data_IF_148819507470
#
_entry.id   IF_148819507470
#
_cell.length_a   1.000
_cell.length_b   1.000
_cell.length_c   1.000
_cell.angle_alpha   90.00
_cell.angle_beta   90.00
_cell.angle_gamma   90.00
#
_symmetry.space_group_name_H-M   'P 1'
#
loop_
_entity.id
_entity.type
_entity.pdbx_description
1 polymer ?
#
# COMPACT_ATOMS: atom_id res chain seq x y z
N UNK A 1 0.00 -16.56 27.07
CA UNK A 1 -0.87 -18.02 27.18
C UNK A 1 -0.77 -18.83 26.00
N UNK A 2 -0.61 -20.42 26.12
CA UNK A 2 0.20 -21.51 25.10
C UNK A 2 -1.34 -21.73 24.70
N UNK A 3 -0.30 -21.69 23.39
CA UNK A 3 -1.65 -22.03 22.45
C UNK A 3 -2.89 -22.85 22.23
N UNK A 4 -2.65 -23.98 23.16
CA UNK A 4 -3.96 -25.34 23.66
C UNK A 4 -5.12 -24.09 24.16
N UNK A 5 -5.32 -23.21 24.79
CA UNK A 5 -6.73 -22.65 25.20
C UNK A 5 -7.64 -22.04 24.69
N UNK A 6 -7.35 -21.60 23.27
CA UNK A 6 -7.97 -20.71 22.37
C UNK A 6 -8.75 -21.53 21.94
N UNK A 7 -9.29 -22.58 21.51
CA UNK A 7 -10.09 -23.32 20.67
C UNK A 7 -11.68 -23.83 21.80
N UNK A 8 -11.69 -23.21 23.61
CA UNK A 8 -12.84 -23.38 23.69
C UNK A 8 -13.25 -22.11 24.32
N UNK A 9 -13.42 -21.05 23.50
CA UNK A 9 -14.19 -19.91 23.85
C UNK A 9 -15.31 -19.38 22.71
N UNK A 10 -14.92 -19.62 21.44
CA UNK A 10 -15.27 -19.16 19.85
C UNK A 10 -17.13 -19.63 19.91
N UNK A 11 -17.66 -19.89 21.11
CA UNK A 11 -19.25 -19.58 20.75
C UNK A 11 -20.38 -19.03 21.30
N UNK A 12 -19.78 -17.63 21.90
CA UNK A 12 -21.22 -17.13 22.69
C UNK A 12 -21.27 -15.85 22.28
N UNK A 13 -20.70 -15.00 20.91
CA UNK A 13 -21.09 -13.39 20.69
C UNK A 13 -21.51 -13.17 19.24
N UNK A 14 -22.98 -13.92 18.62
CA UNK A 14 -23.37 -13.76 17.57
C UNK A 14 -25.49 -13.86 18.32
N UNK A 15 -25.17 -12.82 19.05
CA UNK A 15 -26.90 -12.34 19.34
C UNK A 15 -26.72 -10.89 19.81
N UNK A 16 -26.96 -10.04 19.04
CA UNK A 16 -27.32 -8.73 19.72
C UNK A 16 -26.82 -7.86 18.53
N UNK A 17 -27.37 -6.75 17.77
CA UNK A 17 -28.23 -5.42 17.47
C UNK A 17 -28.17 -5.56 16.42
N UNK A 18 -29.61 -5.33 16.03
CA UNK A 18 -30.88 -4.92 15.28
C UNK A 18 -31.62 -3.97 15.65
N UNK A 19 -31.31 -3.05 15.47
CA UNK A 19 -32.34 -1.91 16.18
C UNK A 19 -31.84 -0.54 15.65
N UNK A 20 -31.80 0.00 14.34
CA UNK A 20 -31.51 1.17 13.90
C UNK A 20 -32.94 2.52 14.26
N UNK A 21 -32.55 3.41 14.72
CA UNK A 21 -33.40 4.65 14.80
C UNK A 21 -33.79 5.57 13.21
N UNK A 22 -34.19 5.86 12.82
CA UNK A 22 -34.81 6.88 11.51
C UNK A 22 -34.05 8.07 11.58
N UNK A 23 -34.12 8.61 10.43
CA UNK A 23 -33.41 9.72 9.69
C UNK A 23 -34.20 10.87 10.05
N UNK A 24 -34.15 12.03 11.03
CA UNK A 24 -34.16 13.12 11.26
C UNK A 24 -33.74 14.12 10.18
N UNK A 25 -34.81 14.88 9.95
CA UNK A 25 -34.97 15.84 9.00
C UNK A 25 -34.01 17.04 9.22
N UNK A 26 -33.10 17.70 9.02
CA UNK A 26 -32.15 18.94 8.45
C UNK A 26 -32.90 19.16 7.56
N UNK A 27 -33.21 20.88 7.38
CA UNK A 27 -33.50 21.79 6.67
C UNK A 27 -32.71 22.64 6.37
N UNK A 28 -32.71 23.42 4.72
CA UNK A 28 -31.22 23.39 4.20
C UNK A 28 -30.27 24.84 4.20
N UNK A 29 -29.45 24.65 3.79
CA UNK A 29 -28.99 26.13 3.32
C UNK A 29 -28.26 25.81 1.86
N UNK A 30 -28.93 26.48 0.67
CA UNK A 30 -28.06 26.14 -0.76
C UNK A 30 -27.44 27.43 -0.81
N UNK A 31 -25.70 26.88 -0.74
CA UNK A 31 -24.85 27.71 -1.48
C UNK A 31 -24.55 27.59 -2.92
N UNK A 32 -24.41 28.49 -3.61
CA UNK A 32 -24.80 28.43 -5.08
C UNK A 32 -23.39 28.18 -5.47
N UNK A 33 -23.38 27.01 -6.46
CA UNK A 33 -22.11 26.23 -6.98
C UNK A 33 -22.01 26.97 -7.99
N UNK A 34 -20.66 27.75 -8.11
CA UNK A 34 -19.57 28.06 -9.10
C UNK A 34 -19.80 27.50 -10.39
N UNK A 35 -20.09 28.02 -11.57
CA UNK A 35 -19.57 27.14 -12.81
C UNK A 35 -18.13 26.60 -12.62
N UNK A 36 -17.94 25.63 -13.35
CA UNK A 36 -16.41 25.34 -13.85
C UNK A 36 -15.68 26.48 -15.00
N UNK A 37 -14.53 26.49 -14.70
CA UNK A 37 -13.65 27.08 -15.84
C UNK A 37 -13.94 26.76 -17.41
N UNK A 38 -13.79 27.64 -18.17
CA UNK A 38 -13.68 27.06 -19.41
C UNK A 38 -12.57 26.26 -19.77
N UNK A 39 -12.52 24.92 -20.85
CA UNK A 39 -11.41 24.34 -21.16
C UNK A 39 -9.97 25.03 -22.17
N UNK A 40 -8.86 25.03 -21.55
CA UNK A 40 -7.75 26.01 -21.55
C UNK A 40 -7.80 25.51 -22.93
N UNK A 41 -7.61 26.90 -24.04
CA UNK A 41 -6.99 26.53 -25.43
C UNK A 41 -5.96 25.96 -25.80
N UNK A 42 -5.45 25.25 -26.63
CA UNK A 42 -3.95 24.61 -27.05
C UNK A 42 -3.21 25.67 -27.07
N UNK A 43 -1.94 25.89 -26.25
CA UNK A 43 -1.12 26.48 -26.33
C UNK A 43 0.10 26.70 -26.90
N UNK A 44 0.79 28.35 -27.78
CA UNK A 44 1.86 28.35 -28.37
C UNK A 44 3.13 28.45 -27.81
N UNK A 45 4.10 28.28 -28.42
CA UNK A 45 5.77 27.07 -27.90
C UNK A 45 5.63 28.70 -26.93
N UNK A 46 6.27 28.29 -25.43
CA UNK A 46 6.61 28.85 -24.35
C UNK A 46 6.11 28.17 -22.92
N UNK A 47 5.37 27.63 -22.81
CA UNK A 47 4.90 27.02 -21.21
C UNK A 47 5.86 25.79 -21.03
N UNK A 48 7.24 26.15 -20.35
CA UNK A 48 8.46 25.12 -20.14
C UNK A 48 8.68 24.76 -18.50
N UNK A 49 9.05 25.41 -17.87
CA UNK A 49 9.23 25.43 -16.46
C UNK A 49 8.53 26.08 -15.36
N UNK A 50 7.20 27.22 -15.45
CA UNK A 50 7.06 28.24 -14.85
C UNK A 50 5.55 27.55 -14.49
N UNK A 51 4.96 26.60 -15.66
CA UNK A 51 3.93 26.23 -15.44
C UNK A 51 3.73 25.01 -14.77
N UNK A 52 4.84 24.25 -14.84
CA UNK A 52 4.96 22.92 -14.04
C UNK A 52 4.96 23.46 -12.17
N UNK A 53 5.87 24.46 -12.00
CA UNK A 53 6.28 25.03 -10.97
C UNK A 53 5.14 25.42 -10.16
N UNK A 54 4.04 26.43 -11.07
CA UNK A 54 2.43 26.61 -10.74
C UNK A 54 2.08 25.63 -10.58
N UNK A 55 1.85 24.53 -11.27
CA UNK A 55 0.99 23.32 -11.20
C UNK A 55 1.47 22.58 -9.32
N UNK A 56 2.47 22.62 -9.35
CA UNK A 56 2.95 21.98 -8.10
C UNK A 56 3.07 22.50 -7.11
N UNK A 57 3.30 24.34 -6.96
CA UNK A 57 2.47 24.97 -5.77
C UNK A 57 1.18 24.98 -5.39
N UNK A 58 0.37 25.22 -6.47
CA UNK A 58 -1.26 24.84 -5.93
C UNK A 58 -1.77 23.47 -5.49
N UNK A 59 -0.95 22.48 -6.19
CA UNK A 59 -0.78 20.72 -5.57
C UNK A 59 -0.27 20.81 -4.22
N UNK A 60 0.68 21.36 -4.03
CA UNK A 60 1.35 21.16 -2.63
C UNK A 60 1.34 22.68 -1.33
N UNK A 61 0.84 23.56 -2.01
CA UNK A 61 0.28 24.73 -1.45
C UNK A 61 -0.11 24.20 0.70
N UNK A 62 -1.32 23.72 0.19
CA UNK A 62 -1.64 23.09 1.57
C UNK A 62 -0.86 22.78 2.67
N UNK A 63 0.51 21.98 2.07
CA UNK A 63 1.49 21.04 2.97
C UNK A 63 2.61 21.95 3.27
N UNK A 64 2.69 23.32 2.75
CA UNK A 64 3.14 24.29 4.13
C UNK A 64 3.12 24.04 5.19
N UNK A 65 1.86 23.34 5.52
CA UNK A 65 1.58 23.41 7.49
C UNK A 65 1.59 21.37 6.79
N UNK A 66 2.78 20.99 7.62
CA UNK A 66 3.57 19.65 7.66
C UNK A 66 1.95 18.97 8.60
N UNK A 67 1.43 19.34 9.45
CA UNK A 67 0.54 18.52 9.98
C UNK A 67 -1.03 17.73 8.56
N UNK A 68 -1.10 18.96 7.85
CA UNK A 68 -1.89 18.87 6.77
C UNK A 68 -1.52 17.60 5.83
N UNK A 69 0.19 17.38 5.22
CA UNK A 69 0.63 16.68 5.10
C UNK A 69 0.75 14.95 5.62
N UNK A 70 0.99 14.92 7.20
CA UNK A 70 0.60 14.12 7.70
C UNK A 70 -1.11 13.70 7.95
N UNK A 71 -2.09 14.28 7.99
CA UNK A 71 -3.24 14.11 8.55
C UNK A 71 -3.93 13.72 6.77
N UNK A 72 -2.92 13.98 5.64
CA UNK A 72 -3.55 13.42 4.32
C UNK A 72 -2.75 12.19 4.19
N UNK A 73 -1.59 11.72 4.98
CA UNK A 73 -0.59 10.59 5.08
C UNK A 73 0.25 10.35 4.42
N UNK A 74 0.72 12.00 4.47
CA UNK A 74 2.47 11.38 4.13
C UNK A 74 3.44 11.28 5.37
N UNK A 75 4.31 10.20 5.30
CA UNK A 75 5.23 9.86 6.39
C UNK A 75 6.59 9.71 6.23
N UNK A 76 7.42 10.07 7.35
CA UNK A 76 8.60 10.88 7.09
C UNK A 76 9.45 9.54 6.35
N UNK A 77 10.33 9.64 5.23
CA UNK A 77 10.77 8.01 4.93
C UNK A 77 12.57 7.72 4.74
N UNK A 78 12.69 9.51 4.91
CA UNK A 78 14.22 9.49 5.14
C UNK A 78 14.99 10.16 6.18
N UNK A 79 16.24 10.36 6.64
CA UNK A 79 16.58 11.31 7.63
C UNK A 79 17.13 12.53 6.86
N UNK A 80 17.45 13.63 7.32
CA UNK A 80 18.55 14.44 6.97
C UNK A 80 19.33 14.48 5.79
N UNK A 81 18.80 14.21 4.42
CA UNK A 81 19.93 14.01 3.43
C UNK A 81 20.68 15.30 2.41
N UNK A 82 22.03 15.27 2.82
CA UNK A 82 22.65 16.34 2.31
C UNK A 82 22.29 16.99 1.08
N UNK A 83 22.13 17.90 1.44
CA UNK A 83 21.78 19.21 0.15
C UNK A 83 19.99 18.86 -1.23
N UNK A 84 19.55 17.74 -0.08
CA UNK A 84 18.11 17.79 -0.04
C UNK A 84 17.11 17.94 0.24
N UNK A 85 17.56 17.59 2.12
CA UNK A 85 16.37 17.61 2.81
C UNK A 85 15.91 16.17 3.44
N UNK A 86 14.97 16.50 4.18
CA UNK A 86 13.80 15.18 4.51
C UNK A 86 13.24 14.72 3.56
N UNK A 87 12.79 13.76 3.10
CA UNK A 87 11.26 12.81 2.46
C UNK A 87 10.44 12.68 2.98
N UNK A 88 9.25 13.07 2.44
CA UNK A 88 8.37 12.29 3.51
C UNK A 88 7.18 11.60 2.47
N UNK A 89 6.83 10.57 2.09
CA UNK A 89 6.42 9.97 0.91
C UNK A 89 4.65 9.93 1.18
N UNK A 90 3.49 9.74 0.30
CA UNK A 90 2.49 9.44 0.00
C UNK A 90 2.14 8.35 -0.17
N UNK A 91 1.47 7.21 0.27
CA UNK A 91 1.47 5.49 -0.64
C UNK A 91 0.41 5.74 -1.57
N UNK A 92 -0.43 6.45 -1.18
CA UNK A 92 -1.92 7.27 -2.09
C UNK A 92 -0.94 7.17 -3.60
N UNK A 93 -0.73 8.63 -3.41
CA UNK A 93 -0.10 9.79 -4.21
C UNK A 93 0.84 8.52 -5.11
N UNK A 94 1.69 7.74 -4.44
CA UNK A 94 3.13 6.87 -5.84
C UNK A 94 2.25 5.70 -6.07
N UNK A 95 1.24 5.06 -5.77
CA UNK A 95 -0.13 3.86 -6.36
C UNK A 95 -0.40 4.55 -7.59
N UNK A 96 -1.28 6.46 -6.99
CA UNK A 96 -1.97 6.52 -8.03
C UNK A 96 -0.82 6.80 -9.65
N UNK A 97 0.02 7.43 -8.82
CA UNK A 97 1.58 7.87 -9.79
C UNK A 97 2.06 6.66 -10.95
N UNK A 98 2.08 5.64 -10.21
CA UNK A 98 2.63 4.12 -10.86
C UNK A 98 1.34 4.04 -11.95
N UNK A 99 -0.04 4.08 -11.37
CA UNK A 99 -1.47 3.71 -12.04
C UNK A 99 -1.20 4.47 -13.56
N UNK A 100 -1.37 6.44 -13.11
CA UNK A 100 -1.56 6.88 -13.90
C UNK A 100 -0.42 6.79 -15.30
N UNK A 101 0.95 6.43 -14.83
CA UNK A 101 1.89 6.11 -16.02
C UNK A 101 1.34 5.20 -16.61
N UNK A 102 0.69 3.60 -16.42
CA UNK A 102 -0.40 2.94 -17.67
C UNK A 102 -1.17 3.36 -18.34
N UNK A 103 -1.96 4.13 -17.70
CA UNK A 103 -3.40 5.21 -18.26
C UNK A 103 -3.37 6.48 -18.68
N UNK A 104 -2.33 7.40 -18.43
CA UNK A 104 -2.55 9.25 -18.62
C UNK A 104 -0.85 9.51 -18.00
N UNK A 105 -0.33 10.64 -18.83
CA UNK A 105 1.02 10.98 -18.45
C UNK A 105 -0.08 12.73 -17.89
N UNK A 106 -1.00 12.54 -17.92
CA UNK A 106 -1.22 14.37 -17.39
C UNK A 106 -1.89 14.20 -16.21
N UNK A 107 -1.99 13.01 -15.52
CA UNK A 107 -2.54 13.97 -14.10
C UNK A 107 -1.25 13.56 -13.03
N UNK A 108 0.00 13.34 -13.31
CA UNK A 108 0.95 13.10 -12.49
C UNK A 108 1.60 14.02 -11.59
N UNK A 109 1.42 15.23 -12.20
CA UNK A 109 1.77 16.69 -11.58
C UNK A 109 1.03 17.20 -10.41
N UNK A 110 -0.64 16.44 -10.56
CA UNK A 110 -1.65 17.35 -9.60
C UNK A 110 -1.44 16.57 -8.34
N UNK A 111 -0.87 14.93 -8.21
CA UNK A 111 -0.19 14.23 -6.71
C UNK A 111 1.16 14.14 -6.57
N UNK A 112 1.68 15.23 -5.96
CA UNK A 112 3.22 15.11 -5.41
C UNK A 112 3.58 14.04 -4.53
N UNK A 113 4.42 12.39 -4.84
CA UNK A 113 4.19 11.30 -3.87
C UNK A 113 5.10 11.48 -2.87
N UNK A 114 6.09 12.47 -2.98
CA UNK A 114 6.83 12.84 -1.87
C UNK A 114 7.15 14.59 -1.71
N UNK A 115 7.43 15.14 -0.42
CA UNK A 115 7.19 15.88 -0.07
C UNK A 115 8.73 16.09 0.95
N UNK A 116 9.50 17.42 0.59
CA UNK A 116 10.69 17.65 0.83
C UNK A 116 10.96 18.83 1.84
N UNK A 117 11.11 18.55 3.14
CA UNK A 117 10.82 19.60 3.67
C UNK A 117 12.43 19.59 5.00
N UNK A 118 12.33 20.61 5.15
CA UNK A 118 13.96 21.25 6.13
C UNK A 118 13.54 21.64 7.52
N UNK A 119 13.96 20.85 8.30
CA UNK A 119 13.79 21.68 10.14
C UNK A 119 14.32 23.16 10.38
N UNK A 120 13.53 24.01 10.57
CA UNK A 120 13.64 25.72 10.50
C UNK A 120 14.45 25.37 12.12
N UNK A 121 15.18 27.03 12.57
CA UNK A 121 15.72 26.37 13.57
C UNK A 121 15.10 26.88 15.20
N UNK A 122 13.70 26.87 14.81
CA UNK A 122 12.64 26.90 15.92
C UNK A 122 11.95 25.74 15.90
N UNK A 123 12.24 24.45 15.16
CA UNK A 123 11.86 23.31 15.27
C UNK A 123 10.34 23.14 14.42
N UNK A 124 10.54 24.16 13.68
CA UNK A 124 9.20 24.18 12.63
C UNK A 124 9.68 22.96 11.32
N UNK A 125 8.88 22.82 10.52
CA UNK A 125 9.23 22.27 9.30
C UNK A 125 8.65 23.32 8.49
N UNK A 126 9.52 23.52 7.38
CA UNK A 126 9.00 24.53 6.40
C UNK A 126 9.57 23.38 4.73
N UNK A 127 8.52 23.36 3.96
CA UNK A 127 8.14 22.56 3.07
C UNK A 127 9.20 23.20 1.71
N UNK A 128 10.06 22.53 1.54
CA UNK A 128 11.26 23.08 0.35
C UNK A 128 10.67 22.61 -1.51
N UNK A 129 10.27 21.11 -1.38
CA UNK A 129 10.31 20.73 -2.64
C UNK A 129 9.11 19.62 -2.69
N UNK A 130 9.20 19.64 -4.13
CA UNK A 130 7.95 18.43 -4.44
C UNK A 130 9.27 16.99 -5.28
N UNK A 131 9.05 16.15 -4.80
CA UNK A 131 9.90 14.78 -5.66
C UNK A 131 8.74 13.71 -6.03
N UNK A 132 9.12 13.35 -7.49
CA UNK A 132 8.41 12.56 -8.47
C UNK A 132 9.67 11.32 -8.39
N UNK A 133 9.47 10.48 -8.31
CA UNK A 133 10.12 8.89 -8.57
C UNK A 133 9.26 7.87 -9.60
N UNK A 134 9.99 7.83 -10.53
CA UNK A 134 9.57 6.52 -11.51
C UNK A 134 10.51 5.65 -11.49
N UNK A 135 9.96 4.09 -12.59
CA UNK A 135 10.91 3.35 -12.40
C UNK A 135 11.85 4.11 -13.69
N UNK A 136 12.93 3.86 -13.62
CA UNK A 136 13.77 4.00 -14.73
C UNK A 136 13.74 3.78 -16.29
N UNK A 137 12.81 2.67 -15.99
CA UNK A 137 12.26 2.03 -17.24
C UNK A 137 11.31 2.79 -17.96
N UNK A 138 10.42 3.54 -17.55
CA UNK A 138 9.42 4.40 -17.93
C UNK A 138 9.41 5.38 -18.60
N UNK A 139 10.62 6.03 -19.00
CA UNK A 139 11.34 7.29 -19.10
C UNK A 139 10.67 7.47 -20.80
N UNK A 140 9.53 7.07 -21.21
CA UNK A 140 9.47 7.17 -22.80
C UNK A 140 8.54 8.54 -22.98
N UNK A 141 7.85 9.18 -21.80
CA UNK A 141 6.87 10.52 -21.56
C UNK A 141 7.90 11.32 -20.30
N UNK A 142 8.25 12.34 -20.81
CA UNK A 142 8.57 13.20 -20.06
C UNK A 142 7.54 13.95 -19.62
N UNK A 143 7.38 14.27 -18.36
CA UNK A 143 6.15 14.80 -17.52
C UNK A 143 6.46 16.42 -17.41
N UNK A 144 7.70 16.38 -17.16
CA UNK A 144 8.87 17.79 -16.53
C UNK A 144 9.57 18.02 -17.31
N UNK A 145 8.92 18.78 -18.93
CA UNK A 145 9.82 19.48 -20.03
C UNK A 145 10.79 20.29 -19.35
N UNK A 146 11.65 20.13 -20.01
CA UNK A 146 12.99 20.77 -19.48
C UNK A 146 13.68 20.21 -17.94
N UNK A 147 13.42 19.52 -17.61
CA UNK A 147 13.89 18.40 -16.30
C UNK A 147 14.99 17.09 -16.62
N UNK A 148 15.71 17.72 -16.44
CA UNK A 148 16.59 16.58 -16.38
C UNK A 148 16.57 15.67 -15.17
N UNK A 149 16.03 14.39 -15.67
CA UNK A 149 15.78 13.64 -14.43
C UNK A 149 17.43 12.90 -13.43
N UNK A 150 17.20 12.89 -12.75
CA UNK A 150 18.74 11.80 -12.37
C UNK A 150 18.23 10.87 -11.63
N UNK A 151 19.20 9.85 -11.40
CA UNK A 151 19.41 8.16 -11.36
C UNK A 151 18.94 8.36 -9.86
N UNK A 152 18.41 8.07 -8.96
CA UNK A 152 18.45 7.32 -7.94
C UNK A 152 18.67 5.85 -7.42
N UNK A 153 19.87 5.68 -6.98
CA UNK A 153 20.77 4.03 -6.86
C UNK A 153 19.22 3.05 -5.97
N UNK A 154 19.46 1.75 -6.65
CA UNK A 154 19.07 0.30 -5.88
C UNK A 154 19.33 1.03 -4.31
N UNK A 155 18.96 0.62 -3.36
CA UNK A 155 19.09 1.27 -1.88
C UNK A 155 18.38 0.12 -0.99
N UNK A 156 18.82 -0.63 0.56
CA UNK A 156 18.72 -0.57 1.53
C UNK A 156 18.40 0.49 2.58
N UNK A 157 16.99 0.02 2.58
CA UNK A 157 16.34 0.97 3.76
C UNK A 157 16.57 0.32 5.28
N UNK A 158 16.78 1.35 6.54
CA UNK A 158 16.86 1.21 7.25
C UNK A 158 15.81 1.64 8.44
N UNK A 159 15.72 0.99 9.68
CA UNK A 159 14.63 1.54 10.19
C UNK A 159 15.36 2.77 10.95
N UNK A 160 16.54 3.70 11.18
CA UNK A 160 16.82 4.67 11.59
C UNK A 160 17.15 5.95 10.09
N UNK A 161 16.36 5.46 9.42
CA UNK A 161 15.95 6.43 8.07
C UNK A 161 17.33 6.39 7.54
N UNK A 162 18.61 5.29 7.73
CA UNK A 162 19.75 5.49 6.85
C UNK A 162 19.24 4.46 5.46
N UNK A 163 20.09 4.81 4.53
CA UNK A 163 20.62 4.25 3.56
C UNK A 163 21.58 3.72 3.04
N UNK A 164 21.99 2.06 2.14
CA UNK A 164 22.84 1.67 2.05
C UNK A 164 22.33 1.28 0.03
N UNK A 165 23.39 1.68 -0.79
CA UNK A 165 22.73 1.43 -2.08
C UNK A 165 23.63 -0.28 -2.23
N UNK A 166 22.39 -0.73 -2.52
CA UNK A 166 23.09 -2.31 -3.19
C UNK A 166 21.83 -2.82 -4.42
N UNK A 167 22.61 -3.76 -5.31
CA UNK A 167 22.69 -4.24 -6.29
C UNK A 167 20.77 -5.00 -6.83
N UNK A 168 20.44 -5.64 -5.37
CA UNK A 168 19.68 -6.17 -5.11
C UNK A 168 19.22 -7.10 -3.63
N UNK A 169 17.60 -6.62 -3.38
CA UNK A 169 17.18 -6.85 -1.96
C UNK A 169 17.82 -8.09 -1.16
N UNK A 170 18.13 -9.24 -1.68
CA UNK A 170 19.21 -10.03 -1.14
C UNK A 170 20.42 -9.80 -0.63
N UNK A 171 21.36 -8.85 -1.46
CA UNK A 171 22.27 -8.17 -1.06
C UNK A 171 22.11 -7.34 0.69
N UNK A 172 21.38 -6.98 0.61
CA UNK A 172 21.44 -6.08 1.52
C UNK A 172 22.25 -6.37 2.81
N UNK A 173 22.60 -5.62 3.56
CA UNK A 173 22.99 -6.51 5.06
C UNK A 173 21.82 -6.35 6.04
N UNK A 174 21.58 -7.16 7.35
CA UNK A 174 20.52 -7.28 7.55
C UNK A 174 20.23 -6.08 8.85
N UNK A 175 21.22 -5.53 9.03
CA UNK A 175 21.74 -4.42 10.14
C UNK A 175 22.24 -3.46 8.73
N UNK A 176 22.08 -2.03 9.34
CA UNK A 176 22.94 -0.96 8.88
C UNK A 176 24.67 -0.97 9.49
N UNK A 177 25.74 -1.34 8.97
CA UNK A 177 26.52 -1.50 9.08
C UNK A 177 27.73 -0.65 10.20
N UNK A 178 27.04 0.62 10.32
CA UNK A 178 27.59 1.71 10.92
C UNK A 178 26.75 2.25 12.44
N UNK A 179 25.61 2.03 12.53
CA UNK A 179 24.61 2.19 13.47
C UNK A 179 23.65 0.80 14.07
N UNK A 180 24.20 -0.14 13.37
CA UNK A 180 23.08 -1.37 13.81
C UNK A 180 21.80 -1.22 13.92
N UNK A 181 20.73 -0.72 12.78
CA UNK A 181 19.90 -0.54 12.91
C UNK A 181 19.24 -1.50 11.73
N UNK A 182 17.79 -2.35 11.90
CA UNK A 182 17.54 -3.69 11.29
C UNK A 182 17.02 -2.72 9.88
N UNK A 183 17.08 -4.17 9.22
CA UNK A 183 16.61 -3.41 7.31
C UNK A 183 15.47 -3.55 7.70
N UNK A 184 14.69 -2.50 6.92
CA UNK A 184 13.20 -2.37 6.60
C UNK A 184 12.90 -3.05 5.30
N UNK A 185 13.56 -2.10 4.49
CA UNK A 185 12.98 -2.70 2.72
C UNK A 185 14.31 -2.61 2.05
N UNK A 186 13.87 -2.35 0.39
CA UNK A 186 14.40 -2.19 -0.87
C UNK A 186 14.01 -2.29 -1.92
N UNK A 187 14.29 -0.75 -2.27
CA UNK A 187 13.85 -0.37 -3.78
C UNK A 187 14.49 -0.39 -4.99
N UNK A 188 13.99 -0.85 -5.97
CA UNK A 188 15.33 -0.49 -7.31
C UNK A 188 15.73 0.88 -7.42
N UNK A 189 16.03 0.88 -8.75
CA UNK A 189 16.90 2.17 -9.05
C UNK A 189 16.08 3.05 -9.67
N UNK A 190 15.47 4.34 -9.32
CA UNK A 190 14.65 5.20 -9.58
C UNK A 190 14.98 6.64 -10.66
N UNK A 191 14.79 6.67 -11.32
CA UNK A 191 14.73 8.23 -11.83
C UNK A 191 13.25 8.73 -10.97
N UNK A 192 14.30 10.02 -10.23
CA UNK A 192 13.99 11.23 -9.86
C UNK A 192 13.83 12.64 -10.51
N UNK A 193 13.34 13.21 -10.46
CA UNK A 193 12.72 14.61 -10.45
C UNK A 193 12.27 15.27 -9.50
N UNK A 194 13.56 16.36 -8.77
CA UNK A 194 12.85 16.97 -7.44
C UNK A 194 12.53 18.38 -8.40
N UNK A 195 11.14 19.13 -7.93
CA UNK A 195 10.80 20.55 -8.11
C UNK A 195 10.71 21.47 -6.74
N UNK A 196 12.11 22.36 -6.90
CA UNK A 196 12.30 23.31 -5.90
C UNK A 196 11.12 24.18 -5.58
N UNK A 197 9.87 23.75 -5.18
CA UNK A 197 8.72 25.26 -5.77
C UNK A 197 8.92 26.30 -4.59
N UNK A 198 9.55 25.41 -3.12
CA UNK A 198 9.15 26.18 -1.82
C UNK A 198 10.53 27.13 -1.60
N UNK A 199 11.69 26.59 -2.07
CA UNK A 199 12.84 26.65 -1.55
C UNK A 199 13.72 27.43 -2.31
N UNK A 200 14.57 28.33 -2.13
CA UNK A 200 15.32 28.80 -3.70
C UNK A 200 16.33 27.89 -4.10
N UNK A 201 16.86 27.77 -5.52
CA UNK A 201 17.85 26.66 -5.77
C UNK A 201 18.67 27.69 -6.79
N UNK A 202 19.64 27.95 -6.71
CA UNK A 202 20.47 28.31 -7.58
C UNK A 202 21.02 27.85 -8.34
N UNK A 203 20.95 26.49 -8.55
CA UNK A 203 21.38 25.52 -9.72
C UNK A 203 20.16 25.40 -10.70
N UNK A 204 18.68 25.88 -10.24
CA UNK A 204 17.49 26.32 -11.23
C UNK A 204 16.23 25.19 -10.10
N UNK A 205 14.96 25.37 -11.03
CA UNK A 205 13.69 24.83 -10.18
C UNK A 205 14.01 23.00 -10.23
N UNK A 206 14.91 22.31 -11.26
CA UNK A 206 15.06 21.06 -11.66
C UNK A 206 15.98 20.59 -11.00
N UNK A 207 17.15 21.21 -10.51
CA UNK A 207 18.34 20.80 -10.32
C UNK A 207 18.48 19.50 -9.11
N UNK A 208 19.34 18.44 -9.53
CA UNK A 208 19.27 17.39 -8.51
C UNK A 208 19.10 17.66 -7.54
N UNK A 209 20.28 18.41 -6.13
CA UNK A 209 20.28 19.25 -5.20
C UNK A 209 20.29 20.28 -4.85
N UNK A 210 20.23 20.66 -4.23
CA UNK A 210 19.96 22.51 -3.14
C UNK A 210 21.36 22.79 -2.42
N UNK A 211 22.25 23.32 -3.19
CA UNK A 211 23.89 24.20 -2.11
C UNK A 211 23.16 24.69 -0.98
N UNK A 212 21.70 25.40 -0.68
CA UNK A 212 21.50 26.16 0.05
C UNK A 212 20.61 25.27 1.52
N UNK A 213 20.85 23.87 0.80
CA UNK A 213 20.83 23.37 1.77
C UNK A 213 21.72 22.77 2.83
N UNK A 214 22.82 22.84 2.15
CA UNK A 214 24.31 22.26 3.06
C UNK A 214 24.77 22.57 4.35
N UNK A 215 24.07 23.57 4.66
CA UNK A 215 23.96 23.86 6.63
C UNK A 215 23.44 23.28 7.42
N UNK A 216 22.12 22.44 6.68
CA UNK A 216 21.28 21.21 7.12
C UNK A 216 21.77 20.42 7.57
N UNK A 217 23.56 20.08 7.05
CA UNK A 217 24.26 19.19 6.95
C UNK A 217 23.79 17.72 6.17
N UNK A 218 24.33 16.48 6.67
CA UNK A 218 23.92 15.48 6.21
C UNK A 218 24.47 14.36 7.03
N UNK A 219 23.37 12.80 7.30
CA UNK A 219 23.59 12.01 8.42
C UNK A 219 24.39 12.62 9.80
N UNK A 220 23.33 13.44 10.63
CA UNK A 220 24.10 13.84 11.97
C UNK A 220 23.11 14.85 12.99
N UNK A 221 22.23 14.49 13.40
CA UNK A 221 21.28 14.64 14.18
C UNK A 221 20.19 15.25 14.12
N UNK A 222 18.92 15.82 15.05
CA UNK A 222 19.07 14.56 15.97
C UNK A 222 18.34 13.58 16.19
N UNK A 223 18.15 12.70 16.93
CA UNK A 223 17.21 11.32 17.27
C UNK A 223 15.78 12.37 17.51
N UNK A 224 14.57 11.92 17.02
CA UNK A 224 12.92 12.11 17.10
C UNK A 224 12.71 11.05 16.19
N UNK A 225 12.29 9.91 16.67
CA UNK A 225 11.79 9.53 17.93
C UNK A 225 12.02 8.13 18.36
N UNK A 226 12.89 8.01 19.93
CA UNK A 226 13.41 6.40 20.20
C UNK A 226 12.34 5.74 20.79
N UNK A 227 10.73 6.67 20.07
CA UNK A 227 9.55 5.85 20.90
C UNK A 227 8.78 5.58 19.64
N UNK A 228 9.01 5.86 18.77
CA UNK A 228 8.19 5.02 17.13
C UNK A 228 8.74 3.37 17.31
N UNK A 229 7.90 2.48 17.33
CA UNK A 229 8.21 1.31 17.41
C UNK A 229 7.98 0.93 15.82
N UNK A 230 7.65 1.41 14.89
CA UNK A 230 8.05 1.54 13.61
C UNK A 230 8.58 2.92 12.66
N UNK A 231 9.46 3.00 12.03
CA UNK A 231 9.55 3.78 11.16
C UNK A 231 8.48 4.44 10.05
N UNK A 232 8.59 5.68 9.72
CA UNK A 232 7.61 5.57 8.49
C UNK A 232 7.87 4.72 6.73
N UNK A 233 9.04 4.01 6.76
CA UNK A 233 9.57 3.50 5.89
C UNK A 233 8.68 2.38 6.16
N UNK A 234 8.45 1.43 7.06
CA UNK A 234 7.83 0.21 7.73
C UNK A 234 6.53 0.76 7.51
N UNK A 235 5.93 1.96 7.64
CA UNK A 235 4.42 2.21 7.60
C UNK A 235 4.36 2.19 6.21
N UNK A 236 4.51 2.73 5.66
CA UNK A 236 4.74 3.33 3.88
C UNK A 236 4.55 1.93 3.18
N UNK A 237 5.72 0.70 3.83
CA UNK A 237 5.80 -0.55 2.98
C UNK A 237 4.57 -1.26 3.34
N UNK A 238 3.82 -1.43 4.84
CA UNK A 238 3.03 -2.00 5.05
C UNK A 238 1.71 -1.35 4.76
N UNK A 239 1.16 0.16 4.46
CA UNK A 239 -0.06 0.78 3.83
C UNK A 239 0.60 0.32 2.07
N UNK A 240 1.45 0.69 2.04
CA UNK A 240 1.29 0.32 -0.05
C UNK A 240 0.77 -1.39 0.09
N UNK A 241 0.92 -2.64 0.93
CA UNK A 241 0.95 -3.71 0.86
C UNK A 241 -0.42 -4.22 0.85
N UNK A 242 -1.22 -3.38 2.48
CA UNK A 242 -2.34 -3.86 2.20
C UNK A 242 -3.48 -3.25 1.14
N UNK A 243 -2.97 -2.32 0.99
CA UNK A 243 -3.82 -1.24 -0.46
C UNK A 243 -4.00 -2.23 -1.49
N UNK A 244 -2.93 -2.56 -2.28
CA UNK A 244 -2.73 -3.22 -3.72
C UNK A 244 -3.02 -4.81 -2.83
N UNK A 245 -3.49 -5.02 -1.83
CA UNK A 245 -3.98 -6.51 -1.29
C UNK A 245 -5.35 -6.20 -1.55
N UNK A 246 -6.08 -4.98 -1.12
CA UNK A 246 -7.67 -4.33 -1.36
C UNK A 246 -7.90 -4.35 -2.88
N UNK A 247 -6.67 -3.82 -3.87
CA UNK A 247 -6.97 -3.44 -5.05
C UNK A 247 -6.99 -5.23 -5.87
N UNK A 248 -6.11 -6.34 -5.48
CA UNK A 248 -6.36 -7.25 -5.88
C UNK A 248 -7.38 -8.27 -5.53
N UNK A 249 -8.26 -7.99 -4.74
CA UNK A 249 -9.56 -8.80 -3.94
C UNK A 249 -10.25 -7.82 -4.78
N UNK A 250 -10.46 -6.74 -5.10
CA UNK A 250 -11.36 -5.62 -5.89
C UNK A 250 -11.82 -6.44 -7.09
N UNK A 251 -10.57 -6.88 -7.95
CA UNK A 251 -10.05 -6.73 -9.40
C UNK A 251 -10.90 -8.57 -9.02
N UNK A 252 -10.83 -9.47 -8.11
CA UNK A 252 -10.82 -10.63 -8.05
C UNK A 252 -12.47 -10.86 -7.38
N UNK A 253 -12.83 -9.45 -6.82
CA UNK A 253 -14.12 -10.13 -6.45
C UNK A 253 -15.11 -9.41 -8.12
N UNK A 254 -14.53 -8.50 -8.60
CA UNK A 254 -15.52 -8.18 -9.75
C UNK A 254 -15.60 -9.11 -11.07
N UNK A 255 -14.35 -10.20 -11.08
CA UNK A 255 -14.78 -11.28 -12.10
C UNK A 255 -15.18 -12.50 -11.23
N UNK A 256 -14.99 -12.66 -9.80
CA UNK A 256 -16.33 -13.44 -9.36
C UNK A 256 -17.89 -12.67 -9.51
N UNK A 257 -18.10 -11.76 -9.73
CA UNK A 257 -19.37 -11.52 -9.92
C UNK A 257 -19.22 -11.50 -11.34
N UNK A 258 -18.60 -11.05 -12.45
CA UNK A 258 -19.31 -11.78 -13.71
C UNK A 258 -19.31 -13.17 -13.82
N UNK A 259 -18.26 -13.91 -13.30
CA UNK A 259 -18.23 -15.64 -12.73
C UNK A 259 -20.40 -16.02 -12.87
N UNK A 260 -20.84 -15.67 -11.57
CA UNK A 260 -22.02 -15.79 -11.13
C UNK A 260 -23.04 -15.56 -12.52
N UNK A 261 -23.01 -14.31 -13.19
CA UNK A 261 -23.69 -14.36 -14.24
C UNK A 261 -23.58 -15.28 -15.45
N UNK A 262 -23.04 -16.04 -15.72
CA UNK A 262 -23.27 -17.17 -16.69
C UNK A 262 -22.21 -17.70 -17.89
N UNK A 263 -22.12 -16.51 -18.47
CA UNK A 263 -21.50 -16.72 -19.58
C UNK A 263 -20.26 -16.85 -19.79
N UNK A 264 -19.88 -17.61 -20.40
CA UNK A 264 -17.79 -17.99 -20.29
C UNK A 264 -17.32 -18.36 -18.85
N UNK A 265 -18.08 -19.30 -18.32
CA UNK A 265 -18.08 -19.79 -17.12
C UNK A 265 -16.29 -20.24 -16.92
N UNK A 266 -15.81 -21.82 -18.10
CA UNK A 266 -14.46 -21.50 -18.22
C UNK A 266 -13.29 -20.38 -18.22
N UNK A 267 -13.53 -19.27 -18.99
CA UNK A 267 -12.80 -18.43 -19.12
C UNK A 267 -12.23 -17.37 -17.68
N UNK A 268 -13.92 -17.52 -17.06
CA UNK A 268 -13.46 -16.70 -15.95
C UNK A 268 -13.13 -17.39 -14.91
N UNK A 269 -13.46 -18.94 -15.17
CA UNK A 269 -12.81 -19.81 -13.76
C UNK A 269 -11.14 -19.30 -13.71
N UNK A 270 -10.62 -19.45 -15.14
CA UNK A 270 -9.29 -19.55 -15.35
C UNK A 270 -9.20 -18.18 -15.42
N UNK A 271 -9.57 -17.21 -15.44
CA UNK A 271 -8.74 -15.00 -14.95
C UNK A 271 -8.97 -15.99 -13.14
N UNK A 272 -9.97 -15.99 -12.88
CA UNK A 272 -10.19 -16.12 -11.52
C UNK A 272 -8.92 -16.75 -10.60
N UNK A 273 -8.93 -18.30 -11.03
CA UNK A 273 -7.36 -18.94 -10.67
C UNK A 273 -6.20 -18.08 -10.63
N UNK A 274 -5.53 -17.64 -12.09
CA UNK A 274 -4.64 -16.89 -11.85
C UNK A 274 -4.96 -15.62 -11.17
N UNK A 275 -5.74 -15.01 -11.26
CA UNK A 275 -5.90 -13.50 -10.08
C UNK A 275 -5.60 -13.92 -8.60
N UNK A 276 -6.19 -15.59 -8.17
CA UNK A 276 -6.16 -15.95 -7.12
C UNK A 276 -4.39 -16.45 -6.36
N UNK A 277 -3.57 -17.06 -7.40
CA UNK A 277 -2.20 -17.35 -7.46
C UNK A 277 -1.36 -16.35 -7.58
N UNK A 278 -1.61 -15.63 -8.62
CA UNK A 278 -0.97 -13.95 -8.61
C UNK A 278 -0.82 -12.88 -6.94
N UNK A 279 -2.26 -12.88 -6.66
CA UNK A 279 -2.53 -12.27 -5.17
C UNK A 279 -1.83 -13.09 -3.80
N UNK A 280 -1.70 -14.54 -4.05
CA UNK A 280 -0.88 -15.36 -3.15
C UNK A 280 0.77 -15.34 -3.69
N UNK A 281 0.97 -15.34 -4.30
CA UNK A 281 2.38 -15.13 -4.77
C UNK A 281 3.15 -13.58 -4.84
N UNK A 282 2.16 -12.60 -4.87
CA UNK A 282 2.49 -11.35 -4.20
C UNK A 282 2.34 -11.27 -2.88
N UNK A 283 1.79 -11.73 -2.05
CA UNK A 283 1.71 -11.96 -0.62
C UNK A 283 2.75 -12.71 -0.22
N UNK A 284 2.78 -13.64 -0.76
CA UNK A 284 4.35 -14.34 -0.58
C UNK A 284 5.78 -13.99 -0.41
N UNK A 285 5.84 -12.85 -1.65
CA UNK A 285 7.10 -12.32 -1.80
C UNK A 285 7.11 -11.24 -0.62
N UNK A 286 6.08 -10.65 -0.58
CA UNK A 286 5.83 -8.99 0.00
C UNK A 286 5.72 -9.12 1.45
N UNK A 287 4.54 -9.95 1.99
CA UNK A 287 4.80 -9.95 3.56
C UNK A 287 5.94 -9.59 4.42
N UNK A 288 6.96 -9.82 4.20
CA UNK A 288 8.06 -9.89 4.87
C UNK A 288 9.30 -9.64 3.84
N UNK A 289 9.47 -8.00 3.88
CA UNK A 289 10.68 -7.65 3.03
C UNK A 289 11.94 -8.09 3.58
N UNK A 290 12.03 -8.19 4.42
CA UNK A 290 13.06 -8.82 4.88
C UNK A 290 13.58 -10.06 4.98
N UNK A 291 12.01 -11.32 4.54
CA UNK A 291 12.49 -12.79 4.67
C UNK A 291 13.08 -13.19 2.98
N UNK A 292 12.52 -14.37 2.75
CA UNK A 292 13.32 -14.68 1.68
C UNK A 292 11.84 -15.62 1.11
N UNK A 293 11.50 -15.48 -0.38
CA UNK A 293 13.02 -14.99 -1.29
C UNK A 293 13.47 -13.93 -1.65
N UNK A 294 12.98 -12.98 -0.98
CA UNK A 294 13.37 -11.12 -1.65
C UNK A 294 14.63 -10.63 -0.84
N UNK A 295 14.39 -10.56 0.41
CA UNK A 295 14.88 -9.93 1.61
C UNK A 295 16.71 -10.59 1.46
N UNK A 296 17.14 -10.32 2.63
CA UNK A 296 18.31 -10.62 3.47
C UNK A 296 18.39 -11.63 4.14
N UNK A 297 17.50 -12.24 4.53
CA UNK A 297 17.39 -13.78 5.24
C UNK A 297 17.47 -14.89 4.68
N UNK A 298 18.04 -15.91 4.75
CA UNK A 298 18.43 -17.02 4.08
C UNK A 298 16.66 -17.96 4.82
N UNK A 299 16.46 -19.27 3.34
CA UNK A 299 15.58 -19.86 3.90
C UNK A 299 15.36 -20.17 5.20
N UNK A 300 15.87 -20.90 6.02
CA UNK A 300 16.02 -21.23 6.98
C UNK A 300 15.94 -20.05 8.63
N UNK A 301 16.44 -19.40 8.06
CA UNK A 301 16.47 -18.02 8.72
C UNK A 301 14.67 -17.73 9.01
N UNK A 302 14.73 -16.99 7.71
CA UNK A 302 13.27 -16.94 7.54
C UNK A 302 11.98 -17.33 8.67
N UNK A 303 12.13 -18.90 7.76
CA UNK A 303 11.14 -19.62 8.42
C UNK A 303 11.52 -20.44 10.04
N UNK A 304 12.60 -20.11 10.62
CA UNK A 304 12.90 -19.95 12.22
C UNK A 304 12.21 -18.51 12.77
N UNK A 305 11.39 -17.63 12.36
CA UNK A 305 11.04 -16.48 12.98
C UNK A 305 9.58 -17.04 12.68
N UNK A 306 8.45 -16.88 13.95
CA UNK A 306 7.38 -17.48 13.82
C UNK A 306 6.28 -16.76 13.75
N UNK A 307 6.52 -15.67 13.00
CA UNK A 307 5.22 -14.26 12.33
C UNK A 307 5.71 -14.46 10.98
N UNK A 308 7.00 -14.75 10.46
CA UNK A 308 7.35 -15.03 8.95
C UNK A 308 6.78 -16.38 8.59
N UNK A 309 6.80 -17.27 9.38
CA UNK A 309 6.41 -18.49 8.76
C UNK A 309 4.97 -18.66 9.13
N UNK A 310 4.50 -17.69 10.23
CA UNK A 310 2.95 -17.88 9.86
C UNK A 310 2.55 -16.66 8.39
N UNK A 311 3.01 -15.97 8.10
CA UNK A 311 2.66 -15.27 6.89
C UNK A 311 2.69 -16.30 6.02
N UNK A 312 4.23 -16.98 5.83
CA UNK A 312 4.29 -17.71 4.28
C UNK A 312 3.34 -18.85 4.15
N UNK A 313 2.63 -19.19 5.64
CA UNK A 313 1.79 -20.27 5.54
C UNK A 313 0.56 -19.87 5.26
N UNK A 314 0.05 -19.17 5.84
CA UNK A 314 -1.20 -18.10 5.24
C UNK A 314 -1.44 -18.21 3.93
N UNK A 315 -0.21 -17.60 3.31
CA UNK A 315 0.10 -16.72 1.97
C UNK A 315 -0.32 -17.51 1.15
N UNK A 316 -0.17 -19.46 1.40
CA UNK A 316 -0.60 -20.67 0.62
C UNK A 316 -1.29 -20.48 0.32
N UNK A 317 -2.88 -19.85 1.08
CA UNK A 317 -4.24 -20.43 1.34
C UNK A 317 -4.94 -19.55 -0.18
N UNK A 318 -4.44 -18.27 -0.60
CA UNK A 318 -5.01 -17.72 -1.56
C UNK A 318 -4.58 -18.56 -2.63
N UNK A 319 -3.20 -19.02 -3.15
CA UNK A 319 -2.72 -20.08 -4.04
C UNK A 319 -3.44 -21.43 -4.14
N UNK A 320 -3.74 -21.95 -2.88
CA UNK A 320 -4.33 -23.28 -2.97
C UNK A 320 -6.17 -23.09 -3.59
N UNK A 321 -6.69 -21.81 -3.30
CA UNK A 321 -7.87 -21.19 -3.74
C UNK A 321 -7.94 -21.25 -5.38
N UNK A 322 -6.93 -20.52 -5.81
CA UNK A 322 -6.42 -20.30 -7.00
C UNK A 322 -6.07 -22.10 -7.72
N UNK A 323 -5.28 -22.49 -7.25
CA UNK A 323 -5.31 -23.94 -7.89
C UNK A 323 -6.36 -24.86 -7.54
N UNK A 324 -7.17 -24.57 -6.57
CA UNK A 324 -8.69 -25.52 -6.87
C UNK A 324 -9.35 -24.59 -7.82
N UNK A 325 -9.44 -23.33 -8.48
CA UNK A 325 -10.66 -22.91 -9.40
C UNK A 325 -9.54 -23.46 -10.61
N UNK A 326 -8.31 -23.46 -10.92
CA UNK A 326 -8.00 -23.64 -12.56
C UNK A 326 -7.93 -25.66 -12.25
N UNK A 327 -8.11 -26.53 -11.47
CA UNK A 327 -8.59 -27.66 -11.21
C UNK A 327 -10.25 -27.65 -11.79
N UNK A 328 -10.49 -27.30 -11.06
CA UNK A 328 -12.45 -27.72 -10.82
C UNK A 328 -12.92 -26.67 -11.36
N UNK A 329 -13.20 -25.14 -11.88
CA UNK A 329 -13.59 -24.45 -12.43
C UNK A 329 -14.11 -24.46 -14.10
N UNK A 330 -13.30 -24.92 -14.63
CA UNK A 330 -13.11 -26.07 -15.84
C UNK A 330 -14.25 -26.77 -16.13
N UNK A 331 -14.53 -27.86 -15.45
CA UNK A 331 -15.18 -28.96 -15.53
C UNK A 331 -14.58 -30.31 -15.75
N UNK A 332 -13.44 -30.27 -15.60
CA UNK A 332 -12.49 -31.08 -16.50
C UNK A 332 -12.19 -32.41 -15.63
N UNK A 333 -12.58 -32.14 -14.07
CA UNK A 333 -12.04 -33.35 -13.46
C UNK A 333 -13.69 -33.46 -12.58
N UNK A 334 -14.03 -34.35 -12.55
CA UNK A 334 -15.39 -34.85 -12.14
C UNK A 334 -15.61 -35.39 -10.81
N UNK A 335 -14.43 -35.36 -10.11
CA UNK A 335 -14.42 -34.98 -8.10
C UNK A 335 -14.05 -33.99 -7.87
N UNK A 336 -15.02 -32.98 -7.30
CA UNK A 336 -14.54 -31.30 -6.85
C UNK A 336 -13.98 -31.58 -5.62
N UNK A 337 -13.35 -30.70 -4.91
CA UNK A 337 -12.46 -31.66 -3.69
C UNK A 337 -13.81 -30.56 -2.63
N UNK A 338 -13.85 -31.46 -1.73
CA UNK A 338 -14.53 -30.91 -0.54
C UNK A 338 -14.88 -29.50 -0.66
N UNK A 339 -16.12 -29.02 -0.84
CA UNK A 339 -16.30 -27.81 -0.30
C UNK A 339 -16.04 -27.25 0.92
N UNK A 340 -16.03 -28.10 1.82
CA UNK A 340 -15.61 -28.07 3.11
C UNK A 340 -13.68 -27.62 3.32
N UNK A 341 -13.34 -28.14 1.99
CA UNK A 341 -11.71 -27.63 2.04
C UNK A 341 -11.21 -26.09 1.56
N UNK A 342 -12.08 -25.64 0.94
CA UNK A 342 -11.44 -24.21 0.07
C UNK A 342 -12.42 -23.39 1.37
N UNK A 343 -13.48 -23.31 1.66
CA UNK A 343 -13.98 -22.63 3.40
C UNK A 343 -13.91 -22.91 4.18
N UNK A 344 -12.67 -24.04 4.67
CA UNK A 344 -12.16 -24.36 5.74
C UNK A 344 -10.71 -23.59 5.34
N UNK A 345 -9.89 -23.80 4.79
CA UNK A 345 -8.47 -22.96 3.96
C UNK A 345 -8.90 -21.27 4.64
N UNK A 346 -10.47 -20.92 3.97
CA UNK A 346 -10.77 -19.00 3.66
C UNK A 346 -11.47 -19.12 5.94
N UNK A 347 -11.61 -20.01 6.50
CA UNK A 347 -11.69 -19.96 7.92
C UNK A 347 -10.46 -19.59 8.59
N UNK A 348 -9.39 -20.85 8.32
CA UNK A 348 -8.57 -20.35 8.88
C UNK A 348 -7.32 -19.30 8.56
N UNK A 349 -7.57 -18.89 7.56
CA UNK A 349 -6.94 -17.57 7.29
C UNK A 349 -7.78 -16.44 7.76
N UNK A 350 -9.20 -16.15 8.03
CA UNK A 350 -9.60 -15.34 8.79
C UNK A 350 -9.23 -15.37 10.57
N UNK A 351 -9.30 -16.94 11.03
CA UNK A 351 -9.09 -17.16 11.92
C UNK A 351 -7.23 -16.37 12.35
N UNK A 352 -6.63 -16.58 11.53
CA UNK A 352 -5.35 -16.87 11.27
C UNK A 352 -4.94 -14.89 11.32
N UNK A 353 -5.71 -13.75 11.12
CA UNK A 353 -5.52 -12.35 10.85
C UNK A 353 -5.91 -12.34 12.22
N UNK A 354 -7.24 -13.18 12.84
CA UNK A 354 -7.65 -12.53 13.97
C UNK A 354 -6.59 -12.68 14.87
N UNK A 355 -5.79 -13.97 14.87
CA UNK A 355 -5.05 -14.25 16.05
C UNK A 355 -3.62 -13.43 15.52
N UNK A 356 -3.39 -12.73 14.60
CA UNK A 356 -2.08 -11.80 14.02
C UNK A 356 -1.88 -10.82 15.29
N UNK A 357 -0.50 -10.96 15.53
CA UNK A 357 -0.16 -9.54 16.03
C UNK A 357 1.22 -9.30 15.60
N UNK A 358 1.63 -8.46 15.65
CA UNK A 358 3.34 -8.09 15.54
C UNK A 358 4.07 -7.89 16.59
N UNK A 359 4.75 -7.94 16.73
CA UNK A 359 6.14 -8.25 17.61
C UNK A 359 5.50 -9.33 19.11
N UNK A 360 4.50 -10.32 18.69
CA UNK A 360 4.01 -11.66 19.64
C UNK A 360 3.56 -11.33 20.87
N UNK A 361 2.78 -9.97 20.87
CA UNK A 361 2.16 -9.03 21.96
C UNK A 361 1.15 -9.11 21.70
N UNK A 362 -0.12 -8.78 22.69
CA UNK A 362 -1.54 -8.49 21.78
C UNK A 362 -1.55 -6.55 22.60
N UNK A 363 -1.22 -5.56 21.58
CA UNK A 363 -1.82 -4.31 21.18
C UNK A 363 -3.31 -3.85 21.22
N UNK A 364 -3.91 -3.65 21.50
CA UNK A 364 -5.38 -3.04 21.75
C UNK A 364 -5.60 -1.77 20.96
N UNK A 365 -4.73 -1.61 19.86
CA UNK A 365 -4.49 -0.44 19.15
C UNK A 365 -5.75 -0.37 17.75
N UNK A 366 -5.51 1.00 16.81
CA UNK A 366 -5.92 0.85 15.70
C UNK A 366 -5.66 0.17 14.89
N UNK A 367 -4.32 -0.61 14.98
CA UNK A 367 -4.03 -1.66 13.61
C UNK A 367 -4.52 -2.73 14.03
N UNK A 368 -4.61 -3.35 15.59
CA UNK A 368 -5.71 -4.24 15.85
C UNK A 368 -6.78 -4.32 15.48
N UNK A 369 -7.62 -3.33 15.49
CA UNK A 369 -9.10 -3.22 15.16
C UNK A 369 -9.55 -3.00 13.85
N UNK A 370 -8.61 -2.94 12.82
CA UNK A 370 -8.47 -3.26 11.30
C UNK A 370 -7.90 -4.85 11.21
N UNK A 371 -7.68 -5.12 11.71
CA UNK A 371 -6.49 -6.64 11.53
C UNK A 371 -8.05 -7.69 12.03
N UNK A 372 -8.26 -7.18 13.27
CA UNK A 372 -9.74 -7.85 13.91
C UNK A 372 -11.07 -7.65 12.56
N UNK A 373 -11.57 -6.64 11.93
CA UNK A 373 -11.78 -6.46 10.91
C UNK A 373 -12.16 -6.99 9.92
N UNK A 374 -10.95 -6.90 9.28
CA UNK A 374 -10.02 -8.10 8.14
C UNK A 374 -10.21 -9.83 8.40
N UNK A 375 -9.74 -9.91 9.73
CA UNK A 375 -10.07 -11.29 10.14
C UNK A 375 -11.52 -12.00 9.94
N UNK A 376 -12.51 -10.86 10.42
CA UNK A 376 -13.92 -11.34 11.23
C UNK A 376 -14.21 -11.07 9.08
N UNK A 377 -14.07 -10.20 8.52
CA UNK A 377 -14.01 -10.27 6.94
C UNK A 377 -13.90 -11.77 6.41
N UNK A 378 -12.44 -12.02 6.51
CA UNK A 378 -12.08 -13.69 6.30
C UNK A 378 -13.20 -14.84 6.91
N UNK A 379 -13.36 -14.47 8.19
CA UNK A 379 -14.35 -15.41 8.59
C UNK A 379 -16.08 -15.70 7.60
N UNK A 380 -16.29 -14.17 7.65
CA UNK A 380 -17.49 -14.23 7.02
C UNK A 380 -17.30 -14.51 5.55
N UNK A 381 -15.71 -14.27 4.56
CA UNK A 381 -15.86 -15.06 3.88
C UNK A 381 -16.10 -16.61 3.17
N UNK A 382 -15.39 -17.33 4.45
CA UNK A 382 -15.46 -18.79 4.37
C UNK A 382 -16.91 -19.10 4.45
N UNK A 383 -17.44 -18.70 5.18
CA UNK A 383 -19.11 -19.06 5.23
C UNK A 383 -19.60 -18.54 4.19
N UNK A 384 -19.46 -17.65 3.36
CA UNK A 384 -20.05 -16.81 2.15
C UNK A 384 -19.96 -17.25 1.28
N UNK A 385 -18.76 -18.18 1.15
CA UNK A 385 -18.05 -19.15 0.20
C UNK A 385 -18.98 -20.34 0.29
N UNK A 386 -18.74 -20.77 1.34
CA UNK A 386 -19.86 -22.73 1.39
C UNK A 386 -21.27 -21.85 1.02
N UNK A 387 -21.76 -21.12 1.63
CA UNK A 387 -23.66 -20.86 1.46
C UNK A 387 -23.91 -20.05 -0.45
N UNK A 388 -22.64 -20.02 -0.99
CA UNK A 388 -22.91 -19.45 -2.10
C UNK A 388 -22.60 -20.84 -3.23
N UNK A 389 -21.98 -21.79 -2.62
CA UNK A 389 -22.11 -22.51 -3.66
C UNK A 389 -22.79 -23.77 -3.40
N UNK A 390 -23.61 -23.73 -2.22
CA UNK A 390 -24.59 -24.60 -1.94
C UNK A 390 -26.19 -23.73 -2.60
N UNK A 391 -25.81 -22.67 -3.37
CA UNK A 391 -27.20 -21.66 -3.47
C UNK A 391 -27.45 -22.66 -4.64
N UNK A 392 -29.30 -22.98 -4.86
CA UNK A 392 -29.85 -23.53 -5.89
C UNK A 392 -29.79 -22.65 -7.44
N UNK A 393 -30.25 -23.04 -8.19
CA UNK A 393 -30.08 -22.28 -9.43
C UNK A 393 -31.50 -20.58 -9.22
N UNK A 394 -31.49 -19.91 -9.70
CA UNK A 394 -31.84 -18.89 -9.23
C UNK A 394 -31.55 -17.77 -7.61
N UNK A 395 -31.12 -18.63 -6.77
CA UNK A 395 -30.64 -17.51 -5.64
C UNK A 395 -29.78 -17.09 -5.77
N UNK A 396 -29.90 -16.13 -5.04
CA UNK A 396 -29.01 -14.88 -5.44
C UNK A 396 -28.01 -14.94 -4.11
N UNK A 397 -27.80 -16.26 -3.61
CA UNK A 397 -26.91 -16.25 -2.43
C UNK A 397 -25.45 -16.20 -3.03
N UNK A 398 -25.32 -16.56 -4.42
CA UNK A 398 -23.84 -16.76 -5.15
C UNK A 398 -23.44 -15.49 -4.79
N UNK A 399 -23.63 -14.56 -4.98
CA UNK A 399 -23.33 -12.90 -4.74
C UNK A 399 -22.99 -12.87 -3.76
N UNK A 400 -22.80 -13.74 -2.44
CA UNK A 400 -22.27 -13.20 -0.89
C UNK A 400 -21.06 -13.42 -0.81
N UNK A 401 -20.36 -14.34 -1.71
CA UNK A 401 -18.94 -14.43 -1.72
C UNK A 401 -18.24 -13.00 -2.37
N UNK A 402 -18.45 -12.74 -3.69
CA UNK A 402 -17.80 -11.94 -4.08
C UNK A 402 -18.22 -10.28 -3.44
N UNK A 403 -19.39 -10.14 -2.64
CA UNK A 403 -19.87 -8.98 -1.81
C UNK A 403 -18.86 -8.87 -0.60
N UNK A 404 -18.55 -10.38 0.32
CA UNK A 404 -17.36 -10.33 0.91
C UNK A 404 -16.45 -9.81 0.20
N UNK A 405 -15.72 -10.46 0.19
CA UNK A 405 -14.64 -9.81 -0.96
C UNK A 405 -14.41 -8.43 -0.96
N UNK A 406 -15.48 -7.62 -0.99
CA UNK A 406 -15.71 -6.19 -1.58
C UNK A 406 -15.59 -5.40 -0.27
N UNK A 407 -16.28 -5.99 0.89
CA UNK A 407 -16.29 -6.17 2.08
C UNK A 407 -14.69 -5.84 2.24
N UNK A 408 -14.11 -6.61 1.95
CA UNK A 408 -12.41 -7.17 2.73
C UNK A 408 -11.69 -6.18 1.94
N UNK A 409 -11.63 -5.95 0.52
CA UNK A 409 -10.98 -5.35 -0.17
C UNK A 409 -11.23 -3.66 0.04
N UNK A 410 -12.67 -3.13 0.16
CA UNK A 410 -12.60 -1.28 1.33
C UNK A 410 -11.87 -1.42 2.44
N UNK A 411 -11.91 -2.50 3.36
CA UNK A 411 -10.62 -2.55 4.69
C UNK A 411 -9.70 -1.95 4.20
N UNK A 412 -9.01 -2.96 3.21
CA UNK A 412 -7.54 -2.92 3.23
C UNK A 412 -7.31 -1.87 2.02
N UNK A 413 -8.31 -1.24 1.31
CA UNK A 413 -8.08 0.03 0.60
C UNK A 413 -7.94 1.78 1.23
N UNK A 414 -8.62 1.44 2.36
CA UNK A 414 -8.51 2.44 3.67
C UNK A 414 -7.60 2.23 4.88
N UNK A 415 -6.77 0.77 4.77
CA UNK A 415 -5.78 0.92 5.88
C UNK A 415 -4.81 1.92 6.11
N UNK A 416 -4.64 2.22 7.10
CA UNK A 416 -3.75 2.97 7.72
C UNK A 416 -2.75 2.59 9.04
N UNK A 417 -2.10 2.67 9.16
CA UNK A 417 -0.72 2.40 10.52
C UNK A 417 -1.25 3.08 11.50
#
# INVERSE_FOLDING_TARGET
MRVHDILALGASVLLSWAAAPGPAAAHGSAQAVSAPPPPVAAAAPGLAAEAVLAAVRQATARYLDIEKARADGYVQISGMEANHGVHFMNVNAQMFSAAAGLFSAGRVLASAPMLIYVPTRDGRWQLAAAEYALPSSRLDTNPFPGAAWSEHEASCHYRDYRELPAPAPASCPKVHPVSGAPFVLFHPKLAIVHVWAWYPNPRGVYADQNPYLAPYGGAGAPEHHHGAIRSGPEIAYSEFNHRSSGVFLLVIAAVAFWQARGPRRRAWSAASAALWIAFGVYLFVRSDPEAWPWGPLGLRESLGDTEVLQHKLLTLIPIAIGLAEALYGGGGVRRRPSLWLVSALALVGGVGLFLHFHEGRLHLDWIYAQHAAMGLAGLAAGAALLLSRRAGPGSRLHLLWPTVLVLMSVVLLFYTE
#
